data_IF_165623835949
#
_entry.id   IF_165623835949
#
_cell.length_a   1.000
_cell.length_b   1.000
_cell.length_c   1.000
_cell.angle_alpha   90.00
_cell.angle_beta   90.00
_cell.angle_gamma   90.00
#
_symmetry.space_group_name_H-M   'P 1'
#
loop_
_entity.id
_entity.type
_entity.pdbx_description
1 polymer ?
#
# COMPACT_ATOMS: atom_id res chain seq x y z
N UNK A 1 -3.28 -13.20 11.64
CA UNK A 1 -2.06 -12.95 11.19
C UNK A 1 -1.07 -14.16 10.64
N UNK A 2 -0.61 -15.25 10.30
CA UNK A 2 0.37 -15.90 9.64
C UNK A 2 0.88 -15.17 8.13
N UNK A 3 1.92 -14.56 8.23
CA UNK A 3 3.25 -14.04 7.38
C UNK A 3 3.22 -12.34 6.92
N UNK A 4 2.66 -11.50 8.19
CA UNK A 4 3.04 -10.12 8.35
C UNK A 4 4.22 -10.04 8.88
N UNK A 5 5.41 -10.06 8.28
CA UNK A 5 6.99 -9.60 8.68
C UNK A 5 6.59 -7.61 8.30
N UNK A 6 8.06 -7.79 7.22
CA UNK A 6 8.38 -6.42 6.54
C UNK A 6 7.12 -6.62 5.67
N UNK A 7 6.32 -7.39 5.16
CA UNK A 7 5.98 -7.27 3.70
C UNK A 7 4.69 -8.28 4.11
N UNK A 8 3.35 -8.49 3.82
CA UNK A 8 2.82 -9.58 3.34
C UNK A 8 2.91 -10.28 2.52
N UNK A 9 2.83 -12.03 3.07
CA UNK A 9 2.94 -13.47 2.30
C UNK A 9 1.80 -14.06 2.22
N UNK A 10 1.44 -14.58 1.16
CA UNK A 10 0.31 -15.76 1.00
C UNK A 10 1.80 -16.79 0.84
N UNK A 11 0.80 -18.30 1.18
CA UNK A 11 1.30 -19.30 0.79
C UNK A 11 0.03 -19.89 -0.16
N UNK A 12 0.40 -21.06 -0.92
CA UNK A 12 -0.45 -21.80 -1.85
C UNK A 12 -1.73 -22.28 -1.22
N UNK A 13 -1.49 -22.71 0.18
CA UNK A 13 -2.84 -22.97 1.25
C UNK A 13 -4.10 -21.67 0.76
N UNK A 14 -3.68 -20.88 1.44
CA UNK A 14 -3.92 -19.27 1.30
C UNK A 14 -4.76 -18.89 0.33
N UNK A 15 -3.83 -18.85 -1.14
CA UNK A 15 -4.42 -18.65 -2.08
C UNK A 15 -5.32 -19.44 -2.44
N UNK A 16 -5.25 -21.03 -2.36
CA UNK A 16 -6.24 -21.80 -2.93
C UNK A 16 -7.68 -21.67 -2.04
N UNK A 17 -7.64 -20.61 -0.58
CA UNK A 17 -8.93 -20.36 0.15
C UNK A 17 -10.05 -19.50 -0.77
N UNK A 18 -8.91 -18.27 -0.92
CA UNK A 18 -9.26 -17.16 -1.29
C UNK A 18 -8.77 -16.73 -2.90
N UNK A 19 -8.97 -17.48 -3.86
CA UNK A 19 -9.06 -17.84 -5.37
C UNK A 19 -9.56 -17.18 -5.86
N UNK A 20 -11.34 -16.77 -5.62
CA UNK A 20 -12.18 -16.82 -6.13
C UNK A 20 -12.57 -15.19 -6.55
N UNK A 21 -12.56 -14.67 -8.03
CA UNK A 21 -12.36 -13.45 -8.82
C UNK A 21 -11.30 -12.77 -8.76
N UNK A 22 -10.19 -14.17 -8.29
CA UNK A 22 -9.24 -13.21 -8.94
C UNK A 22 -8.12 -13.32 -10.39
N UNK A 23 -7.73 -12.81 -11.51
CA UNK A 23 -6.99 -13.07 -12.44
C UNK A 23 -5.56 -12.98 -11.63
N UNK A 24 -4.75 -14.39 -12.17
CA UNK A 24 -3.18 -14.43 -11.43
C UNK A 24 -2.17 -14.42 -13.09
N UNK A 25 -1.13 -13.77 -13.01
CA UNK A 25 -0.33 -14.27 -13.67
C UNK A 25 1.09 -14.72 -13.22
N UNK A 26 2.36 -15.31 -13.92
CA UNK A 26 3.30 -16.02 -13.49
C UNK A 26 4.24 -14.58 -13.20
N UNK A 27 3.97 -13.06 -13.40
CA UNK A 27 4.88 -11.83 -13.32
C UNK A 27 6.35 -12.45 -13.58
N UNK A 28 7.21 -11.39 -13.31
CA UNK A 28 8.91 -11.31 -14.01
C UNK A 28 9.52 -12.47 -13.80
N UNK A 29 10.67 -12.29 -13.57
CA UNK A 29 11.43 -13.09 -13.49
C UNK A 29 11.92 -13.83 -12.06
N UNK A 30 11.28 -13.05 -11.26
CA UNK A 30 11.35 -13.29 -9.61
C UNK A 30 10.49 -14.50 -9.57
N UNK A 31 9.06 -14.70 -10.39
CA UNK A 31 8.69 -15.74 -10.24
C UNK A 31 8.46 -17.10 -10.29
N UNK A 32 8.17 -17.93 -9.54
CA UNK A 32 8.36 -19.68 -9.32
C UNK A 32 8.41 -20.38 -10.64
N UNK A 33 8.17 -19.83 -11.65
CA UNK A 33 7.98 -20.41 -12.64
C UNK A 33 8.92 -20.14 -13.89
N UNK A 34 9.05 -18.88 -13.79
CA UNK A 34 10.54 -18.51 -14.25
C UNK A 34 11.98 -18.97 -13.25
N UNK A 35 11.67 -18.53 -12.43
CA UNK A 35 12.99 -19.14 -11.70
C UNK A 35 13.18 -20.89 -11.51
N UNK A 36 12.12 -21.45 -11.82
CA UNK A 36 11.82 -23.15 -12.24
C UNK A 36 13.05 -23.14 -13.73
N UNK A 37 12.23 -22.90 -14.56
CA UNK A 37 12.90 -22.60 -16.12
C UNK A 37 14.61 -22.27 -15.93
N UNK A 38 14.99 -21.62 -15.62
CA UNK A 38 15.99 -20.20 -15.16
C UNK A 38 17.02 -21.84 -14.46
N UNK A 39 16.81 -22.66 -13.50
CA UNK A 39 17.62 -23.52 -13.19
C UNK A 39 17.02 -24.87 -14.21
N UNK A 40 16.73 -24.89 -15.03
CA UNK A 40 16.78 -26.58 -15.66
C UNK A 40 15.58 -26.97 -15.57
N UNK A 41 14.63 -26.67 -14.98
CA UNK A 41 13.77 -27.79 -13.90
C UNK A 41 12.71 -27.44 -14.58
N UNK A 42 12.70 -27.90 -15.77
CA UNK A 42 11.44 -27.61 -16.62
C UNK A 42 10.12 -28.53 -16.17
N UNK A 43 10.23 -29.50 -16.07
CA UNK A 43 9.32 -30.67 -15.03
C UNK A 43 8.72 -29.80 -14.28
N UNK A 44 9.50 -29.13 -13.15
CA UNK A 44 9.06 -28.36 -11.63
C UNK A 44 8.18 -27.27 -12.52
N UNK A 45 8.36 -26.19 -13.34
CA UNK A 45 7.99 -25.42 -13.88
C UNK A 45 6.60 -25.82 -14.65
N UNK A 46 6.50 -26.83 -14.85
CA UNK A 46 5.16 -27.68 -15.86
C UNK A 46 4.03 -27.67 -14.65
N UNK A 47 4.41 -28.36 -13.49
CA UNK A 47 3.65 -28.57 -12.46
C UNK A 47 3.15 -27.63 -11.83
N UNK A 48 3.91 -26.62 -11.65
CA UNK A 48 3.64 -25.37 -11.12
C UNK A 48 2.34 -24.70 -12.12
N UNK A 49 2.71 -24.63 -13.43
CA UNK A 49 1.84 -24.19 -14.52
C UNK A 49 0.30 -25.34 -14.17
N UNK A 50 0.18 -26.03 -14.10
CA UNK A 50 -0.72 -27.13 -13.72
C UNK A 50 -1.36 -26.86 -12.72
N UNK A 51 -0.36 -26.53 -11.68
CA UNK A 51 -1.17 -26.34 -10.20
C UNK A 51 -2.33 -24.49 -10.54
N UNK A 52 -1.86 -23.99 -11.26
CA UNK A 52 -2.23 -22.76 -11.20
C UNK A 52 -3.51 -22.73 -11.92
N UNK A 53 -2.95 -23.53 -13.02
CA UNK A 53 -4.56 -23.79 -14.27
C UNK A 53 -5.19 -24.06 -13.32
N UNK A 54 -5.22 -25.09 -12.90
CA UNK A 54 -5.80 -26.01 -12.30
C UNK A 54 -6.80 -25.23 -11.03
N UNK A 55 -6.54 -23.84 -10.48
CA UNK A 55 -6.89 -23.38 -9.48
C UNK A 55 -8.15 -21.92 -10.47
N UNK A 56 -7.45 -21.41 -11.35
CA UNK A 56 -7.96 -20.23 -11.74
C UNK A 56 -8.35 -20.52 -13.30
N UNK A 57 -8.50 -21.83 -13.67
CA UNK A 57 -8.69 -21.74 -14.77
C UNK A 57 -8.85 -20.92 -15.87
N UNK A 58 -9.68 -20.10 -16.74
CA UNK A 58 -9.11 -19.18 -17.68
C UNK A 58 -8.97 -17.39 -17.26
N UNK A 59 -8.72 -18.15 -15.63
CA UNK A 59 -8.44 -16.56 -15.33
C UNK A 59 -6.67 -16.08 -14.78
N UNK A 60 -5.79 -17.81 -15.29
CA UNK A 60 -4.68 -17.72 -15.36
C UNK A 60 -4.15 -17.52 -16.75
N UNK A 61 -2.83 -17.05 -16.43
CA UNK A 61 -2.13 -16.47 -17.61
C UNK A 61 -0.39 -17.13 -17.42
N UNK A 62 0.32 -16.79 -18.29
CA UNK A 62 1.63 -16.70 -18.38
C UNK A 62 2.27 -15.49 -19.23
N UNK A 63 3.31 -15.18 -18.03
CA UNK A 63 3.69 -13.82 -18.47
C UNK A 63 4.67 -13.65 -19.31
N UNK A 64 4.83 -12.94 -20.07
CA UNK A 64 6.25 -12.85 -20.95
C UNK A 64 6.89 -11.14 -20.44
N UNK A 65 7.88 -11.03 -20.57
CA UNK A 65 8.56 -9.72 -20.52
C UNK A 65 10.36 -9.48 -21.32
N UNK A 66 10.21 -8.48 -21.87
CA UNK A 66 11.97 -8.52 -22.37
C UNK A 66 12.33 -6.92 -22.23
N UNK A 67 13.29 -7.21 -21.63
CA UNK A 67 14.09 -5.62 -20.82
C UNK A 67 16.06 -6.01 -21.37
N UNK A 68 15.93 -6.99 -22.66
CA UNK A 68 17.12 -7.27 -22.61
C UNK A 68 17.97 -8.07 -22.17
N UNK A 69 17.19 -9.06 -21.59
CA UNK A 69 18.24 -10.18 -20.82
C UNK A 69 18.21 -11.24 -21.44
N UNK A 70 19.57 -12.15 -21.20
CA UNK A 70 19.41 -13.56 -22.17
C UNK A 70 18.21 -14.57 -21.39
N UNK A 71 18.07 -14.31 -20.02
CA UNK A 71 16.84 -15.17 -19.14
C UNK A 71 15.54 -14.39 -19.28
N UNK A 72 15.46 -13.17 -19.69
CA UNK A 72 14.04 -13.13 -20.46
C UNK A 72 13.71 -13.94 -21.55
N UNK A 73 14.69 -13.42 -22.82
CA UNK A 73 14.32 -14.48 -23.50
C UNK A 73 14.04 -16.59 -23.49
N UNK A 74 15.10 -16.61 -22.41
CA UNK A 74 14.84 -17.83 -22.43
C UNK A 74 13.93 -18.41 -21.80
N UNK A 75 13.24 -17.19 -20.58
CA UNK A 75 11.83 -17.63 -19.84
C UNK A 75 10.89 -17.91 -20.99
N UNK A 76 10.50 -16.77 -21.56
CA UNK A 76 9.83 -16.22 -22.63
C UNK A 76 9.74 -17.33 -24.05
N UNK A 77 10.45 -18.08 -24.46
CA UNK A 77 10.21 -19.49 -25.39
C UNK A 77 9.51 -20.38 -24.29
N UNK A 78 10.08 -21.00 -23.25
CA UNK A 78 10.10 -21.62 -22.71
C UNK A 78 8.32 -21.93 -22.03
N UNK A 79 7.91 -20.36 -21.66
CA UNK A 79 6.32 -20.19 -21.06
C UNK A 79 5.73 -20.22 -22.92
N UNK A 80 6.02 -20.03 -23.43
CA UNK A 80 5.08 -20.34 -24.66
C UNK A 80 5.15 -21.38 -25.62
N UNK A 81 5.99 -22.77 -25.08
CA UNK A 81 5.87 -24.13 -25.48
C UNK A 81 4.43 -24.39 -24.57
N UNK A 82 5.34 -24.32 -22.62
CA UNK A 82 3.84 -24.70 -22.24
C UNK A 82 2.50 -24.04 -22.23
N UNK A 83 2.59 -23.19 -22.51
CA UNK A 83 0.94 -22.07 -22.93
C UNK A 83 1.11 -23.01 -24.29
N UNK A 84 0.93 -22.90 -25.18
CA UNK A 84 0.44 -24.05 -26.15
C UNK A 84 0.35 -25.59 -26.01
N UNK A 85 1.18 -26.28 -25.08
CA UNK A 85 0.90 -27.73 -24.77
C UNK A 85 -0.56 -27.66 -23.74
N UNK A 86 -0.32 -26.64 -22.82
CA UNK A 86 -1.72 -26.57 -21.58
C UNK A 86 -2.90 -26.06 -22.09
N UNK A 87 -2.96 -25.16 -23.32
CA UNK A 87 -3.68 -24.02 -23.45
C UNK A 87 -3.86 -23.21 -22.00
N UNK A 88 -2.78 -23.00 -22.01
CA UNK A 88 -2.65 -21.58 -21.08
C UNK A 88 -2.16 -20.22 -21.72
N UNK A 89 -3.08 -19.12 -22.38
CA UNK A 89 -2.84 -18.27 -22.67
C UNK A 89 -2.05 -17.34 -22.47
N UNK A 90 -0.82 -17.09 -23.23
CA UNK A 90 -0.01 -15.59 -22.58
C UNK A 90 -0.12 -14.33 -22.49
N UNK A 91 0.36 -14.07 -22.01
CA UNK A 91 0.36 -11.86 -22.05
C UNK A 91 1.64 -11.55 -22.21
N UNK A 92 1.56 -10.46 -23.01
CA UNK A 92 3.30 -9.64 -22.84
C UNK A 92 2.80 -8.04 -21.87
N UNK A 93 3.34 -8.47 -21.29
CA UNK A 93 3.98 -7.17 -20.22
C UNK A 93 5.01 -6.36 -19.96
N UNK A 94 5.73 -5.06 -19.73
CA UNK A 94 6.62 -4.71 -19.96
C UNK A 94 6.82 -3.95 -18.31
N UNK A 95 6.45 -5.00 -17.33
CA UNK A 95 6.49 -3.89 -15.65
C UNK A 95 7.02 -2.45 -15.67
N UNK A 96 5.88 -1.57 -16.17
CA UNK A 96 6.40 -0.41 -16.42
C UNK A 96 6.57 0.30 -14.49
N UNK A 97 7.31 0.86 -14.51
CA UNK A 97 8.08 1.84 -13.19
C UNK A 97 8.10 3.41 -13.72
N UNK A 98 8.06 3.70 -15.00
CA UNK A 98 8.16 5.35 -15.39
C UNK A 98 6.93 5.42 -16.52
N UNK A 99 7.28 6.34 -16.79
CA UNK A 99 6.17 7.14 -17.90
C UNK A 99 7.04 6.62 -19.12
N UNK A 100 7.97 7.02 -19.29
CA UNK A 100 9.33 7.45 -20.30
C UNK A 100 10.56 7.03 -20.10
N UNK A 101 11.44 6.84 -21.17
CA UNK A 101 12.38 6.14 -21.36
C UNK A 101 13.66 7.47 -20.31
N UNK A 102 13.04 8.43 -20.67
CA UNK A 102 13.79 9.57 -20.15
C UNK A 102 13.98 9.74 -18.53
N UNK A 103 12.82 9.10 -18.15
CA UNK A 103 12.51 9.24 -16.32
C UNK A 103 13.75 8.21 -15.47
N UNK A 104 14.22 7.18 -16.59
CA UNK A 104 15.09 6.01 -15.80
C UNK A 104 16.56 6.81 -15.01
N UNK A 105 17.18 8.03 -15.29
CA UNK A 105 17.78 8.66 -14.36
C UNK A 105 17.05 8.80 -13.03
N UNK A 106 16.04 9.97 -13.34
CA UNK A 106 15.19 9.66 -12.09
C UNK A 106 14.28 8.62 -11.21
N UNK A 107 14.53 7.94 -11.91
CA UNK A 107 14.06 6.53 -11.23
C UNK A 107 14.89 6.19 -10.43
N UNK A 108 16.07 5.80 -10.84
CA UNK A 108 17.26 5.24 -10.36
C UNK A 108 17.70 5.90 -8.72
N UNK A 109 17.89 7.37 -9.14
CA UNK A 109 18.00 8.23 -8.07
C UNK A 109 17.13 8.13 -6.97
N UNK A 110 15.84 7.69 -7.29
CA UNK A 110 14.56 7.34 -6.58
C UNK A 110 14.77 6.05 -5.67
N UNK A 111 15.39 4.66 -6.02
CA UNK A 111 15.80 3.96 -5.91
C UNK A 111 17.08 3.98 -4.73
N UNK A 112 18.06 4.65 -5.21
CA UNK A 112 19.25 4.95 -4.37
C UNK A 112 18.70 5.37 -2.53
N UNK A 113 17.18 6.48 -2.85
CA UNK A 113 17.04 6.93 -1.64
C UNK A 113 16.00 5.82 -1.47
N UNK A 114 15.35 4.69 -1.53
CA UNK A 114 14.32 4.04 -1.05
C UNK A 114 15.27 2.91 -0.68
N UNK A 115 16.61 2.79 -0.90
CA UNK A 115 17.17 1.83 -0.62
C UNK A 115 18.63 1.75 0.44
N UNK A 116 19.07 3.06 0.55
CA UNK A 116 19.80 4.10 1.18
C UNK A 116 21.23 3.58 0.18
N UNK A 117 21.41 3.52 -0.77
CA UNK A 117 22.00 3.21 -1.63
C UNK A 117 22.35 4.82 -2.33
N UNK A 118 24.22 4.86 -2.76
CA UNK A 118 24.36 5.53 -3.74
C UNK A 118 24.44 5.74 -5.24
N UNK A 119 24.77 6.56 -5.84
CA UNK A 119 24.55 6.93 -7.47
C UNK A 119 25.33 5.59 -7.88
N UNK A 120 26.75 5.75 -7.33
CA UNK A 120 28.23 5.61 -7.31
C UNK A 120 28.12 4.06 -6.93
N UNK A 121 27.50 3.41 -6.58
CA UNK A 121 27.41 1.87 -5.61
C UNK A 121 27.15 1.47 -6.97
N UNK A 122 28.28 0.26 -7.00
CA UNK A 122 28.20 -0.97 -8.06
C UNK A 122 27.03 -2.01 -8.24
N UNK A 123 27.02 -2.53 -6.89
CA UNK A 123 25.41 -3.62 -6.32
C UNK A 123 24.68 -2.91 -5.83
N UNK A 124 23.81 -2.84 -6.65
CA UNK A 124 22.29 -2.04 -6.70
C UNK A 124 21.37 -2.40 -7.24
N UNK A 125 20.34 -1.82 -7.21
CA UNK A 125 19.65 -2.55 -8.09
C UNK A 125 19.11 -0.96 -9.22
N UNK A 126 18.86 -1.52 -10.36
CA UNK A 126 18.75 -0.89 -11.19
C UNK A 126 18.00 -1.34 -12.58
N UNK A 127 17.06 -0.45 -13.02
CA UNK A 127 16.47 -0.76 -14.27
C UNK A 127 17.29 -0.35 -15.37
N UNK A 128 16.52 -1.27 -16.68
CA UNK A 128 17.41 -0.95 -18.20
C UNK A 128 17.21 0.22 -18.80
N UNK A 129 15.94 0.96 -18.16
CA UNK A 129 15.29 2.19 -19.16
C UNK A 129 14.41 1.52 -20.24
N UNK A 130 14.15 0.19 -20.26
CA UNK A 130 12.86 -0.18 -21.32
C UNK A 130 11.39 -0.17 -20.61
N UNK A 131 11.96 0.08 -18.82
CA UNK A 131 10.61 -0.41 -18.06
C UNK A 131 9.81 1.25 -17.78
N UNK A 132 9.23 1.61 -19.17
CA UNK A 132 8.03 2.61 -18.87
C UNK A 132 6.85 2.02 -20.28
N UNK A 133 6.12 2.97 -20.12
CA UNK A 133 4.58 2.74 -20.56
C UNK A 133 4.86 2.95 -22.04
N UNK A 134 4.85 1.28 -22.78
CA UNK A 134 5.14 1.24 -24.04
C UNK A 134 2.93 1.66 -24.70
N UNK A 135 3.43 1.91 -26.00
CA UNK A 135 1.91 1.53 -26.97
C UNK A 135 2.41 -0.24 -27.55
N UNK A 136 1.27 -0.25 -27.98
CA UNK A 136 0.94 -2.07 -29.10
C UNK A 136 2.32 -1.92 -30.11
N UNK A 137 2.57 -0.97 -31.16
CA UNK A 137 3.44 -0.91 -31.71
C UNK A 137 4.96 -1.37 -31.18
N UNK A 138 5.08 -0.62 -29.80
CA UNK A 138 6.48 -0.86 -29.13
C UNK A 138 6.57 -2.11 -28.65
N UNK A 139 5.66 -2.51 -28.00
CA UNK A 139 5.47 -3.68 -27.46
C UNK A 139 5.71 -5.08 -28.33
N UNK A 140 4.93 -4.88 -29.25
CA UNK A 140 4.98 -6.22 -30.67
C UNK A 140 6.90 -5.78 -31.82
N UNK A 141 7.37 -4.71 -31.50
CA UNK A 141 8.74 -4.45 -32.11
C UNK A 141 9.63 -5.20 -30.85
N UNK A 142 9.69 -5.06 -29.56
CA UNK A 142 10.56 -5.66 -28.14
C UNK A 142 10.92 -7.42 -28.42
N UNK A 143 9.48 -7.89 -28.78
CA UNK A 143 9.97 -8.86 -28.93
C UNK A 143 9.94 -9.91 -30.44
N UNK A 144 10.22 -8.85 -30.93
CA UNK A 144 10.29 -9.34 -32.47
C UNK A 144 11.34 -10.33 -32.85
N UNK A 145 12.51 -10.01 -31.82
CA UNK A 145 13.66 -10.86 -32.58
C UNK A 145 13.78 -12.32 -32.08
N UNK A 146 12.76 -13.03 -31.34
CA UNK A 146 12.94 -14.54 -30.60
C UNK A 146 11.47 -15.00 -30.77
N UNK A 147 10.59 -14.29 -30.90
CA UNK A 147 8.85 -14.46 -30.63
C UNK A 147 8.91 -14.24 -32.44
N UNK A 148 7.70 -15.43 -32.91
CA UNK A 148 6.74 -14.66 -34.04
C UNK A 148 6.09 -13.69 -33.83
N UNK A 149 5.24 -13.26 -34.57
CA UNK A 149 4.22 -12.07 -35.53
C UNK A 149 2.95 -12.38 -34.60
N UNK A 150 2.76 -13.92 -35.49
CA UNK A 150 1.35 -14.20 -34.61
C UNK A 150 1.03 -14.58 -33.28
N UNK A 151 2.01 -15.53 -32.53
CA UNK A 151 2.11 -15.53 -30.65
C UNK A 151 2.28 -14.48 -30.12
N UNK A 152 3.51 -13.30 -30.81
CA UNK A 152 3.53 -11.98 -29.67
C UNK A 152 2.23 -11.13 -29.64
N UNK A 153 1.32 -10.72 -30.90
CA UNK A 153 -0.02 -10.43 -31.30
C UNK A 153 -0.79 -10.76 -30.96
N UNK A 154 -1.42 -11.83 -30.52
CA UNK A 154 -1.83 -12.92 -29.44
C UNK A 154 -1.71 -12.17 -27.68
N UNK A 155 -0.87 -13.02 -27.59
CA UNK A 155 -0.28 -11.95 -26.40
C UNK A 155 -0.51 -10.69 -25.95
N UNK A 156 -0.07 -9.70 -26.66
CA UNK A 156 -0.68 -8.37 -26.62
C UNK A 156 -2.07 -8.07 -26.47
N UNK A 157 -2.40 -9.06 -27.35
CA UNK A 157 -4.22 -8.90 -27.38
C UNK A 157 -5.06 -9.35 -26.03
N UNK A 158 -4.11 -10.33 -25.47
CA UNK A 158 -4.72 -11.23 -24.44
C UNK A 158 -5.30 -10.26 -23.06
N UNK A 159 -3.83 -9.55 -22.95
CA UNK A 159 -4.09 -8.09 -22.01
C UNK A 159 -5.52 -6.79 -22.16
N UNK A 160 -5.80 -6.69 -23.75
CA UNK A 160 -6.83 -6.24 -23.50
C UNK A 160 -8.32 -7.01 -22.90
N UNK A 161 -8.43 -8.62 -23.39
CA UNK A 161 -9.18 -9.26 -22.86
C UNK A 161 -9.15 -8.93 -20.93
N UNK A 162 -8.01 -9.13 -20.21
CA UNK A 162 -7.91 -9.11 -19.12
C UNK A 162 -8.81 -8.16 -18.52
N UNK A 163 -8.26 -6.83 -19.15
CA UNK A 163 -8.48 -5.45 -18.77
C UNK A 163 -10.49 -5.11 -19.08
N UNK A 164 -10.92 -6.11 -20.34
CA UNK A 164 -12.55 -6.14 -20.30
C UNK A 164 -13.00 -7.03 -19.37
N UNK A 165 -12.13 -8.20 -18.58
CA UNK A 165 -13.10 -8.80 -17.60
C UNK A 165 -12.94 -7.96 -15.63
N UNK A 166 -12.53 -6.90 -15.89
CA UNK A 166 -11.86 -6.65 -14.36
C UNK A 166 -13.30 -5.56 -14.48
N UNK A 167 -14.24 -5.63 -13.10
CA UNK A 167 -15.19 -4.81 -13.14
C UNK A 167 -14.77 -4.07 -11.66
N UNK A 168 -15.83 -2.92 -12.37
CA UNK A 168 -15.75 -1.99 -11.01
C UNK A 168 -16.33 -2.09 -9.27
N UNK A 169 -15.53 -2.33 -8.68
CA UNK A 169 -15.90 -2.82 -6.95
C UNK A 169 -15.04 -1.77 -6.32
N UNK A 170 -15.96 -1.90 -5.00
CA UNK A 170 -15.15 -0.60 -4.08
C UNK A 170 -14.57 -1.79 -3.33
N UNK A 171 -12.86 -1.63 -3.71
CA UNK A 171 -11.19 -1.82 -2.81
C UNK A 171 -11.31 -1.66 -0.97
N UNK A 172 -12.61 -0.42 -0.80
CA UNK A 172 -12.17 0.57 0.34
C UNK A 172 -13.00 0.34 1.37
N UNK A 173 -13.64 -0.70 1.32
CA UNK A 173 -14.57 -0.91 2.69
C UNK A 173 -14.29 -0.07 3.59
N UNK A 174 -15.66 0.21 4.61
CA UNK A 174 -16.20 1.23 5.83
C UNK A 174 -15.14 0.96 6.42
N UNK A 175 -14.31 2.33 7.33
CA UNK A 175 -13.55 1.99 8.13
C UNK A 175 -14.24 1.46 9.61
N UNK A 176 -13.25 0.48 10.11
CA UNK A 176 -14.26 0.31 10.81
C UNK A 176 -13.68 0.42 12.73
N UNK A 177 -13.94 1.45 12.81
CA UNK A 177 -13.16 2.58 14.28
C UNK A 177 -14.03 1.79 15.39
N UNK A 178 -13.18 1.54 16.56
CA UNK A 178 -13.89 1.26 17.94
C UNK A 178 -14.67 2.24 18.04
N UNK A 179 -15.77 2.06 18.98
CA UNK A 179 -17.33 3.00 19.47
C UNK A 179 -16.43 3.11 20.93
N UNK A 180 -16.43 4.28 21.51
CA UNK A 180 -15.39 4.07 22.78
C UNK A 180 -17.11 4.72 23.35
N UNK A 181 -17.51 3.65 24.37
CA UNK A 181 -18.83 3.06 25.68
C UNK A 181 -18.67 4.55 26.24
N UNK A 182 -20.35 4.87 25.95
CA UNK A 182 -21.06 6.33 26.06
C UNK A 182 -22.37 5.96 27.03
N UNK A 183 -22.53 6.55 27.93
CA UNK A 183 -24.20 6.69 27.90
C UNK A 183 -24.75 7.10 27.39
N UNK A 184 -26.14 6.45 27.59
CA UNK A 184 -27.41 6.82 25.91
C UNK A 184 -28.38 8.51 25.74
N UNK A 185 -27.72 9.21 26.96
CA UNK A 185 -27.71 10.78 27.07
C UNK A 185 -27.19 11.73 26.44
N UNK A 186 -25.48 10.87 25.81
CA UNK A 186 -24.99 11.87 24.91
C UNK A 186 -23.84 11.24 23.86
N UNK A 187 -23.33 11.73 23.23
CA UNK A 187 -22.35 11.35 21.86
C UNK A 187 -20.96 11.07 22.14
N UNK A 188 -20.59 10.54 21.19
CA UNK A 188 -18.82 10.88 21.53
C UNK A 188 -18.36 12.15 21.57
N UNK A 189 -18.75 12.90 20.57
CA UNK A 189 -18.46 14.95 20.37
C UNK A 189 -18.75 15.13 21.20
N UNK A 190 -20.08 15.59 22.13
CA UNK A 190 -20.20 15.95 23.05
C UNK A 190 -18.84 15.72 24.39
N UNK A 191 -19.18 14.38 24.69
CA UNK A 191 -18.42 14.32 25.30
C UNK A 191 -16.74 14.39 25.66
N UNK A 192 -16.31 14.25 23.64
CA UNK A 192 -15.12 14.70 23.47
C UNK A 192 -14.91 16.36 23.88
N UNK A 193 -15.50 16.88 23.53
CA UNK A 193 -15.80 18.39 23.50
C UNK A 193 -15.88 19.26 24.81
N UNK A 194 -16.96 18.31 25.56
CA UNK A 194 -16.89 18.97 26.89
C UNK A 194 -15.62 18.32 27.58
N UNK A 195 -14.89 17.35 27.65
CA UNK A 195 -13.33 16.81 27.94
C UNK A 195 -12.21 17.96 27.46
N UNK A 196 -12.32 18.13 26.72
CA UNK A 196 -11.18 18.73 25.79
C UNK A 196 -11.26 20.52 26.76
N UNK A 197 -12.44 21.12 26.52
CA UNK A 197 -12.78 22.30 26.99
C UNK A 197 -12.26 22.32 28.28
N UNK A 198 -12.80 21.28 29.45
CA UNK A 198 -12.19 21.41 31.17
C UNK A 198 -11.01 20.79 31.09
N UNK A 199 -10.10 20.21 30.26
CA UNK A 199 -8.80 19.70 29.90
C UNK A 199 -8.24 21.03 29.53
N UNK A 200 -8.26 21.47 29.01
CA UNK A 200 -7.86 23.17 28.29
C UNK A 200 -7.79 24.02 29.66
N UNK A 201 -8.73 24.19 29.92
CA UNK A 201 -8.71 24.93 31.74
C UNK A 201 -8.08 24.88 32.25
N UNK A 202 -7.62 23.21 32.70
CA UNK A 202 -6.74 22.80 33.94
C UNK A 202 -5.32 23.03 33.46
N UNK A 203 -4.70 23.01 31.87
CA UNK A 203 -3.59 23.35 31.11
C UNK A 203 -3.30 24.55 31.30
N UNK A 204 -4.15 25.25 31.32
CA UNK A 204 -3.87 26.84 31.49
C UNK A 204 -3.93 27.32 32.91
N UNK A 205 -4.56 26.85 33.45
CA UNK A 205 -4.91 26.93 35.03
C UNK A 205 -5.71 28.36 34.94
N UNK A 206 -7.21 28.08 34.05
CA UNK A 206 -8.31 29.32 33.83
C UNK A 206 -9.37 28.35 34.56
N UNK A 207 -10.17 29.82 35.41
CA UNK A 207 -11.60 28.97 35.57
C UNK A 207 -12.59 29.00 35.12
N UNK A 208 -12.06 29.75 33.99
CA UNK A 208 -13.33 30.00 32.71
C UNK A 208 -13.12 30.14 31.45
N UNK A 209 -13.41 29.83 30.56
CA UNK A 209 -13.48 30.10 29.15
C UNK A 209 -13.27 31.00 28.43
N UNK A 210 -13.53 31.85 29.16
CA UNK A 210 -13.59 33.83 29.06
C UNK A 210 -12.33 34.25 28.91
N UNK A 211 -11.91 33.31 30.30
CA UNK A 211 -10.26 34.29 30.66
C UNK A 211 -9.31 33.23 29.66
N UNK A 212 -9.64 32.12 28.57
CA UNK A 212 -8.67 31.98 27.67
C UNK A 212 -8.20 32.87 26.49
N UNK A 213 -7.46 32.88 26.09
CA UNK A 213 -6.69 33.68 24.70
C UNK A 213 -7.79 33.24 23.36
N UNK A 214 -7.96 34.09 22.57
CA UNK A 214 -9.13 34.20 21.59
C UNK A 214 -7.99 32.87 21.02
N UNK A 215 -6.79 32.49 20.79
CA UNK A 215 -6.07 31.66 19.77
C UNK A 215 -6.30 30.25 20.25
N UNK A 216 -6.09 30.01 21.49
CA UNK A 216 -6.92 28.67 21.62
C UNK A 216 -7.74 28.35 21.56
N UNK A 217 -9.14 29.76 21.93
CA UNK A 217 -10.45 28.92 21.54
C UNK A 217 -10.79 28.69 20.27
N UNK A 218 -10.11 29.56 18.66
CA UNK A 218 -10.20 29.24 17.90
C UNK A 218 -9.41 27.73 17.41
N UNK A 219 -8.52 27.92 17.84
CA UNK A 219 -7.86 26.48 17.49
C UNK A 219 -8.78 25.57 18.03
N UNK A 220 -9.12 25.66 19.43
CA UNK A 220 -9.75 24.26 19.90
C UNK A 220 -11.10 23.80 19.28
N UNK A 221 -11.60 25.06 18.52
CA UNK A 221 -12.96 24.95 17.79
C UNK A 221 -12.88 24.47 16.46
N UNK A 222 -11.57 24.79 15.79
CA UNK A 222 -10.92 24.43 14.52
C UNK A 222 -11.33 22.64 14.13
N UNK A 223 -9.81 22.06 15.55
CA UNK A 223 -9.70 21.16 15.42
C UNK A 223 -10.96 19.63 15.97
N UNK A 224 -11.78 20.68 16.56
CA UNK A 224 -12.89 19.71 17.16
C UNK A 224 -13.72 19.55 15.68
N UNK A 225 -14.07 20.58 15.41
CA UNK A 225 -14.79 20.54 14.05
C UNK A 225 -14.38 19.66 13.59
N UNK A 226 -12.92 19.22 12.87
CA UNK A 226 -12.30 18.53 11.87
C UNK A 226 -12.23 16.95 12.31
N UNK A 227 -11.94 16.95 13.63
CA UNK A 227 -12.08 15.52 14.01
C UNK A 227 -13.77 14.90 14.21
N UNK A 228 -14.68 15.85 14.15
CA UNK A 228 -16.00 15.38 14.21
C UNK A 228 -16.32 15.00 12.40
N UNK A 229 -16.13 15.65 11.82
CA UNK A 229 -16.52 15.95 10.48
C UNK A 229 -15.67 14.47 9.33
N UNK A 230 -14.16 14.40 9.93
CA UNK A 230 -13.51 12.78 9.59
C UNK A 230 -14.10 11.82 10.43
N UNK A 231 -15.21 11.90 11.38
CA UNK A 231 -15.34 10.66 12.19
C UNK A 231 -14.23 10.42 13.57
N UNK A 232 -13.57 10.91 13.88
CA UNK A 232 -12.92 10.33 15.00
C UNK A 232 -12.72 10.89 16.36
N UNK A 233 -13.59 11.12 17.03
CA UNK A 233 -14.37 11.35 18.41
C UNK A 233 -14.31 10.59 19.38
N UNK A 234 -14.31 9.00 18.60
CA UNK A 234 -14.50 7.98 19.38
C UNK A 234 -12.75 7.76 19.62
N UNK A 235 -12.01 7.83 18.28
CA UNK A 235 -10.38 7.52 18.33
C UNK A 235 -10.13 8.28 19.62
N UNK A 236 -10.18 9.64 19.92
CA UNK A 236 -9.63 10.52 20.96
C UNK A 236 -9.83 10.08 22.31
N UNK A 237 -11.27 9.49 22.20
CA UNK A 237 -11.79 8.97 23.54
C UNK A 237 -10.95 7.66 24.04
N UNK A 238 -10.72 6.86 23.19
CA UNK A 238 -10.57 5.41 23.08
C UNK A 238 -8.61 5.45 23.85
N UNK A 239 -7.83 6.91 23.04
CA UNK A 239 -6.60 7.09 22.98
C UNK A 239 -6.93 7.61 24.78
N UNK A 240 -7.56 8.48 25.02
CA UNK A 240 -7.70 9.26 26.06
C UNK A 240 -7.73 8.49 26.95
N UNK A 241 -8.91 7.34 27.37
CA UNK A 241 -9.23 6.47 28.47
C UNK A 241 -7.79 5.61 28.92
N UNK A 242 -7.44 5.08 28.16
CA UNK A 242 -5.82 4.36 28.12
C UNK A 242 -4.98 4.94 28.74
N UNK A 243 -4.67 6.22 28.25
CA UNK A 243 -3.69 7.66 29.05
C UNK A 243 -3.94 7.85 30.14
N UNK A 244 -5.13 8.07 30.35
CA UNK A 244 -5.98 8.80 31.75
C UNK A 244 -5.59 7.28 32.35
N UNK A 245 -6.23 6.09 31.80
CA UNK A 245 -5.59 4.74 33.27
C UNK A 245 -4.48 4.37 33.64
N UNK A 246 -3.40 4.57 32.59
CA UNK A 246 -1.94 4.91 32.82
C UNK A 246 -1.76 5.60 34.43
N UNK A 247 -2.29 7.01 34.01
CA UNK A 247 -1.61 7.96 34.88
C UNK A 247 -2.17 8.10 35.93
N UNK A 248 -3.51 7.32 36.43
CA UNK A 248 -4.55 7.02 37.31
C UNK A 248 -3.72 5.73 38.18
N UNK A 249 -2.95 5.20 37.41
CA UNK A 249 -2.16 4.07 37.89
C UNK A 249 -1.03 4.07 38.16
N UNK A 250 -0.23 5.39 38.15
CA UNK A 250 0.90 5.93 38.24
C UNK A 250 1.71 5.13 36.95
N UNK A 251 1.58 4.46 36.10
CA UNK A 251 2.31 4.13 35.08
C UNK A 251 2.66 5.21 34.02
N UNK A 252 4.03 5.41 34.12
CA UNK A 252 4.96 6.19 33.27
C UNK A 252 4.24 6.27 31.76
N UNK A 253 3.93 8.03 31.16
CA UNK A 253 3.73 7.84 29.73
C UNK A 253 4.52 9.31 29.83
N UNK A 254 4.98 8.96 28.30
CA UNK A 254 5.74 10.07 27.59
C UNK A 254 5.00 10.88 26.97
N UNK A 255 5.72 12.29 26.84
CA UNK A 255 5.16 13.50 26.44
C UNK A 255 4.43 13.70 25.10
N UNK A 256 4.70 12.16 23.89
CA UNK A 256 3.97 12.48 23.07
C UNK A 256 4.68 12.24 22.02
N UNK A 257 4.29 11.84 21.29
CA UNK A 257 5.41 11.03 19.92
C UNK A 257 4.50 11.75 18.22
N UNK A 258 5.49 11.80 17.53
CA UNK A 258 5.22 12.06 16.26
C UNK A 258 4.18 13.26 16.03
N UNK A 259 3.01 13.41 14.83
CA UNK A 259 2.75 14.68 14.87
C UNK A 259 1.42 15.01 16.04
N UNK A 260 1.27 13.94 16.93
CA UNK A 260 0.42 14.40 17.62
C UNK A 260 0.54 15.94 18.64
N UNK A 261 2.04 15.75 18.63
CA UNK A 261 2.10 17.39 19.71
C UNK A 261 1.51 18.57 18.91
N UNK A 262 1.00 18.22 17.52
CA UNK A 262 0.02 19.50 16.87
C UNK A 262 -1.21 20.08 17.53
N UNK A 263 -1.70 18.55 17.81
CA UNK A 263 -3.07 18.59 18.49
C UNK A 263 -3.23 19.30 20.03
N UNK A 264 -4.23 20.37 19.54
CA UNK A 264 -4.48 21.16 20.80
C UNK A 264 -5.76 20.11 21.53
N UNK A 265 -6.07 19.52 20.86
CA UNK A 265 -7.33 18.34 21.39
C UNK A 265 -6.69 17.25 22.70
N UNK A 266 -5.48 16.95 21.93
CA UNK A 266 -4.78 15.90 22.59
C UNK A 266 -3.69 16.21 23.54
N UNK A 267 -3.19 17.74 23.39
CA UNK A 267 -2.73 18.21 24.62
C UNK A 267 -3.68 18.41 25.50
N UNK A 268 -4.84 19.48 25.53
CA UNK A 268 -6.20 19.28 26.74
C UNK A 268 -6.18 17.95 27.01
N UNK A 269 -6.60 16.77 26.24
CA UNK A 269 -6.75 15.58 27.01
C UNK A 269 -5.62 14.80 27.92
N UNK A 270 -4.97 15.51 27.80
CA UNK A 270 -3.10 15.18 28.56
C UNK A 270 -2.27 13.81 27.85
N UNK A 271 -3.38 13.80 26.64
CA UNK A 271 -2.76 12.49 25.38
C UNK A 271 -0.87 13.20 24.96
N UNK A 272 -1.17 14.29 25.08
CA UNK A 272 0.01 15.03 24.71
C UNK A 272 0.90 15.81 25.97
N UNK A 273 2.09 16.23 25.94
CA UNK A 273 2.52 17.04 27.55
C UNK A 273 3.22 18.75 26.59
N UNK A 274 3.12 18.71 25.24
CA UNK A 274 3.79 20.07 24.47
C UNK A 274 2.66 20.80 23.93
N UNK A 275 2.58 22.34 24.37
CA UNK A 275 1.47 22.76 23.96
C UNK A 275 1.79 23.31 22.40
N UNK A 276 0.45 23.08 21.87
CA UNK A 276 0.82 22.92 19.78
C UNK A 276 0.91 24.65 19.71
N UNK A 277 0.05 25.76 20.57
CA UNK A 277 -0.41 26.82 20.62
C UNK A 277 1.09 27.93 20.81
N UNK A 278 1.49 27.28 22.15
CA UNK A 278 3.00 28.36 21.98
C UNK A 278 3.75 27.82 21.40
N UNK A 279 4.53 26.68 20.90
CA UNK A 279 5.66 26.18 20.10
C UNK A 279 4.58 26.47 18.55
N UNK A 280 3.89 27.16 18.68
CA UNK A 280 3.73 27.16 16.89
C UNK A 280 3.12 25.93 15.64
N UNK A 281 3.12 24.97 16.41
CA UNK A 281 2.48 23.53 16.20
C UNK A 281 1.51 23.73 15.35
N UNK A 282 1.67 23.07 13.47
CA UNK A 282 0.46 22.90 12.63
C UNK A 282 -0.42 21.63 13.28
N UNK A 283 -1.93 21.75 13.16
CA UNK A 283 -2.47 20.63 13.41
C UNK A 283 -2.77 19.62 11.84
N UNK A 284 -2.73 20.71 10.93
CA UNK A 284 -2.44 19.91 9.33
C UNK A 284 -1.72 18.79 9.06
N UNK A 285 -0.56 18.40 10.25
CA UNK A 285 0.86 17.76 10.23
C UNK A 285 0.31 16.48 10.88
N UNK A 286 -1.05 16.68 12.01
CA UNK A 286 -1.78 15.31 12.53
C UNK A 286 -2.40 14.19 11.59
#
# INVERSE_FOLDING_TARGET
GRGIFSRPCIDKSLLSKYSDGLIVSTACLGGEMPQAILKGRLDVAEDIALWYKKLFADDFYLEIQDHGSIEDRIVNVELIKIGKKHQIKVIATNDAHYLSNMDVEAHDALLCVLTGKLISDQKRLRYTGTEYIKGENEMLELFKDHIDDETISEAVNNTVEISKKVEVFDLFGNYRMPKFPINEDTDSFSLLTQLSKEGLLKRLKKNDLTEVDENYKKRLTSELKIIKDMGFPDYFLVVWDYIKFARDNSIPVGPGRGSAAGSLVAYALQITNIDPVEHGLLFERF
#
